data_IF_697389247758
#
_entry.id   IF_697389247758
#
_cell.length_a   1.000
_cell.length_b   1.000
_cell.length_c   1.000
_cell.angle_alpha   90.00
_cell.angle_beta   90.00
_cell.angle_gamma   90.00
#
_symmetry.space_group_name_H-M   'P 1'
#
loop_
_entity.id
_entity.type
_entity.pdbx_description
1 polymer ?
#
# COMPACT_ATOMS: atom_id res chain seq x y z
N UNK A 1 15.55 9.20 -10.92
CA UNK A 1 14.62 7.89 -10.99
C UNK A 1 14.22 7.61 -9.84
N UNK A 2 12.98 6.73 -10.01
CA UNK A 2 12.11 6.23 -9.16
C UNK A 2 12.78 5.23 -8.00
N UNK A 3 12.91 5.41 -6.23
CA UNK A 3 13.63 4.64 -6.12
C UNK A 3 13.07 3.08 -5.51
N UNK A 4 13.15 1.91 -5.42
CA UNK A 4 12.71 0.95 -5.73
C UNK A 4 12.70 0.10 -4.24
N UNK A 5 11.85 -0.91 -3.80
CA UNK A 5 12.13 -1.23 -2.76
C UNK A 5 12.32 -2.81 -2.83
N UNK A 6 13.74 -3.63 -3.31
CA UNK A 6 13.38 -4.76 -3.56
C UNK A 6 13.45 -5.79 -2.34
N UNK A 7 12.82 -7.14 -2.70
CA UNK A 7 13.11 -8.35 -1.82
C UNK A 7 14.72 -7.92 -1.34
N UNK A 8 14.54 -8.34 0.10
CA UNK A 8 15.90 -8.77 0.78
C UNK A 8 16.48 -7.43 0.90
N UNK A 9 15.88 -6.51 0.51
CA UNK A 9 16.62 -5.28 1.27
C UNK A 9 15.65 -4.21 2.21
N UNK A 10 16.08 -3.99 3.69
CA UNK A 10 15.52 -3.01 4.47
C UNK A 10 16.15 -1.69 4.35
N UNK A 11 14.57 -0.19 3.75
CA UNK A 11 15.15 0.25 2.98
C UNK A 11 13.42 1.07 3.40
N UNK A 12 13.37 2.80 2.99
CA UNK A 12 12.60 3.41 3.19
C UNK A 12 12.96 4.54 1.95
N UNK A 13 11.53 4.69 1.62
CA UNK A 13 11.57 5.87 0.92
C UNK A 13 10.38 6.77 1.50
N UNK A 14 10.91 8.40 1.67
CA UNK A 14 9.95 9.20 1.99
C UNK A 14 9.52 9.93 0.48
N UNK A 15 8.74 10.62 0.29
CA UNK A 15 8.25 11.83 -0.81
C UNK A 15 6.78 12.59 0.15
N UNK A 16 6.49 13.44 -1.19
CA UNK A 16 5.71 14.57 -0.72
C UNK A 16 3.90 13.19 -1.00
N UNK A 17 3.16 14.14 -0.28
CA UNK A 17 2.03 13.88 -0.97
C UNK A 17 1.78 14.69 -2.44
N UNK A 18 1.76 15.48 -2.76
CA UNK A 18 2.24 16.06 -4.02
C UNK A 18 2.87 15.47 -5.50
N UNK A 19 4.20 15.00 -4.68
CA UNK A 19 5.03 13.59 -5.49
C UNK A 19 3.86 11.96 -6.07
N UNK A 20 2.94 11.66 -4.84
CA UNK A 20 2.38 10.42 -4.90
C UNK A 20 1.33 11.23 -5.85
N UNK A 21 0.30 11.95 -5.58
CA UNK A 21 -0.25 12.48 -6.00
C UNK A 21 -0.38 12.77 -7.76
N UNK A 22 0.96 13.12 -8.43
CA UNK A 22 1.67 13.11 -9.54
C UNK A 22 1.91 11.57 -10.24
N UNK A 23 2.09 10.63 -9.40
CA UNK A 23 2.42 9.17 -9.69
C UNK A 23 1.10 8.96 -9.93
N UNK A 24 0.43 8.64 -9.16
CA UNK A 24 -1.17 8.78 -8.80
C UNK A 24 -2.14 8.92 -10.28
N UNK A 25 -1.75 10.18 -11.06
CA UNK A 25 -2.45 10.34 -11.70
C UNK A 25 -1.75 9.89 -13.27
N UNK A 26 -0.60 9.88 -13.32
CA UNK A 26 0.01 8.67 -14.25
C UNK A 26 -0.25 7.53 -14.02
N UNK A 27 -0.05 6.55 -13.27
CA UNK A 27 -0.98 5.50 -12.96
C UNK A 27 -2.71 5.61 -13.53
N UNK A 28 -3.47 6.37 -13.30
CA UNK A 28 -5.24 6.52 -13.72
C UNK A 28 -5.06 7.06 -15.07
N UNK A 29 -3.93 7.16 -16.00
CA UNK A 29 -3.98 7.51 -17.21
C UNK A 29 -3.01 6.75 -17.81
N UNK A 30 -2.50 5.56 -17.35
CA UNK A 30 -1.90 4.86 -17.54
C UNK A 30 -0.58 4.37 -18.22
N UNK A 31 -0.10 5.37 -17.80
CA UNK A 31 1.27 6.31 -18.04
C UNK A 31 2.51 5.22 -18.28
N UNK A 32 2.58 4.16 -16.95
CA UNK A 32 3.53 3.30 -16.47
C UNK A 32 3.19 2.11 -17.63
N UNK A 33 5.01 1.82 -18.34
CA UNK A 33 4.52 0.61 -18.88
C UNK A 33 4.57 -0.55 -18.09
N UNK A 34 3.48 -0.96 -19.04
CA UNK A 34 2.64 -2.26 -18.41
C UNK A 34 3.67 -3.64 -18.87
N UNK A 35 3.38 -4.98 -18.32
CA UNK A 35 3.95 -6.04 -18.33
C UNK A 35 3.95 -6.82 -19.78
N UNK A 36 3.00 -6.05 -20.62
CA UNK A 36 2.60 -6.33 -22.14
C UNK A 36 4.29 -5.87 -23.07
N UNK A 37 4.10 -4.93 -22.57
CA UNK A 37 5.42 -4.99 -22.92
C UNK A 37 6.84 -6.31 -22.24
N UNK A 38 7.43 -6.64 -23.72
CA UNK A 38 8.00 -7.78 -23.64
C UNK A 38 9.35 -7.71 -23.16
N UNK A 39 9.82 -6.69 -23.30
CA UNK A 39 11.25 -6.08 -22.70
C UNK A 39 11.82 -5.87 -21.28
N UNK A 40 10.44 -4.96 -20.41
CA UNK A 40 10.16 -4.78 -19.24
C UNK A 40 9.91 -6.09 -18.33
N UNK A 41 9.40 -6.79 -19.05
CA UNK A 41 8.70 -7.63 -18.43
C UNK A 41 9.44 -8.52 -17.52
N UNK A 42 10.33 -8.68 -17.29
CA UNK A 42 11.19 -9.27 -16.15
C UNK A 42 11.76 -8.51 -14.85
N UNK A 43 11.60 -7.09 -15.56
CA UNK A 43 11.99 -6.20 -14.27
C UNK A 43 10.68 -5.87 -13.38
N UNK A 44 9.61 -6.17 -14.32
CA UNK A 44 8.41 -5.90 -13.27
C UNK A 44 7.89 -7.11 -12.68
N UNK A 45 8.30 -8.29 -12.51
CA UNK A 45 7.74 -9.20 -12.21
C UNK A 45 7.22 -9.38 -10.84
N UNK A 46 7.57 -8.88 -10.12
CA UNK A 46 7.51 -8.72 -8.46
C UNK A 46 7.01 -7.63 -8.21
N UNK A 47 6.65 -6.71 -9.80
CA UNK A 47 5.66 -5.73 -9.00
C UNK A 47 4.07 -5.48 -8.77
N UNK A 48 2.92 -5.08 -8.59
CA UNK A 48 1.77 -5.35 -9.19
C UNK A 48 1.60 -4.28 -10.53
N UNK A 49 0.55 -4.16 -10.99
CA UNK A 49 0.48 -3.44 -12.26
C UNK A 49 -0.20 -2.37 -11.38
N UNK A 50 0.58 -0.94 -11.71
CA UNK A 50 -0.20 0.29 -11.12
C UNK A 50 -1.17 0.88 -11.81
N UNK A 51 -1.18 0.71 -13.20
CA UNK A 51 -2.30 1.37 -14.14
C UNK A 51 -3.75 0.71 -13.69
N UNK A 52 -4.79 1.75 -13.95
CA UNK A 52 -5.99 1.77 -14.00
C UNK A 52 -6.80 0.83 -15.01
N UNK A 53 -7.37 -0.42 -14.91
CA UNK A 53 -8.17 -1.29 -15.75
C UNK A 53 -9.96 -0.92 -15.68
N UNK A 54 -10.16 -0.92 -17.04
CA UNK A 54 -11.53 -1.03 -17.00
C UNK A 54 -11.53 -2.20 -16.49
N UNK A 55 -13.41 -1.98 -15.95
CA UNK A 55 -14.15 -3.43 -14.98
C UNK A 55 -15.76 -3.02 -15.04
N UNK A 56 -15.97 -4.13 -14.87
CA UNK A 56 -17.66 -4.25 -14.38
C UNK A 56 -18.19 -3.32 -13.22
N UNK A 57 -18.95 -2.72 -13.20
CA UNK A 57 -20.09 -1.45 -12.61
C UNK A 57 -19.51 -1.84 -11.43
N UNK A 58 -19.31 -3.32 -10.52
CA UNK A 58 -19.32 -3.56 -9.11
C UNK A 58 -18.01 -2.38 -9.01
N UNK A 59 -17.06 -2.06 -9.69
CA UNK A 59 -15.68 -1.08 -9.51
C UNK A 59 -16.39 0.35 -9.14
N UNK A 60 -17.61 0.42 -9.47
CA UNK A 60 -18.26 2.51 -9.28
C UNK A 60 -17.23 2.92 -7.83
N UNK A 61 -17.52 2.52 -6.89
CA UNK A 61 -17.23 2.68 -5.46
C UNK A 61 -15.81 3.05 -5.43
N UNK A 62 -14.91 2.18 -5.80
CA UNK A 62 -13.74 2.28 -5.97
C UNK A 62 -13.20 3.63 -6.80
N UNK A 63 -13.90 3.58 -7.67
CA UNK A 63 -13.42 4.67 -8.93
C UNK A 63 -13.95 6.21 -8.16
N UNK A 64 -15.24 6.22 -7.13
CA UNK A 64 -15.67 7.33 -6.87
C UNK A 64 -14.44 7.66 -5.58
N UNK A 65 -14.29 6.69 -5.03
CA UNK A 65 -13.12 7.30 -4.09
C UNK A 65 -12.19 7.41 -4.85
N UNK A 66 -10.98 7.53 -5.55
CA UNK A 66 -10.10 8.04 -6.83
C UNK A 66 -10.28 9.31 -6.97
N UNK A 67 -11.51 9.57 -7.60
CA UNK A 67 -11.74 10.23 -7.98
C UNK A 67 -11.86 11.38 -6.89
N UNK A 68 -12.44 11.40 -5.99
CA UNK A 68 -12.69 12.03 -4.95
C UNK A 68 -11.65 12.57 -4.30
N UNK A 69 -10.08 11.81 -4.02
CA UNK A 69 -9.07 12.15 -3.56
C UNK A 69 -8.18 12.77 -5.08
N UNK A 70 -8.60 12.75 -6.16
CA UNK A 70 -7.82 13.83 -6.80
C UNK A 70 -8.60 14.93 -6.84
N UNK A 71 -10.22 14.72 -6.77
CA UNK A 71 -10.39 16.11 -6.53
C UNK A 71 -10.41 16.93 -5.42
N UNK A 72 -9.53 16.53 -4.53
CA UNK A 72 -9.28 17.10 -2.82
C UNK A 72 -7.97 17.33 -3.34
N UNK A 73 -7.15 16.88 -3.85
CA UNK A 73 -6.00 17.15 -4.14
C UNK A 73 -5.39 18.43 -5.31
N UNK A 74 -6.27 18.28 -6.21
CA UNK A 74 -6.47 19.59 -7.00
C UNK A 74 -6.91 20.55 -6.63
N UNK A 75 -7.98 21.07 -5.55
CA UNK A 75 -8.79 21.89 -5.32
C UNK A 75 -7.60 22.41 -3.72
N UNK A 76 -6.92 21.52 -3.31
CA UNK A 76 -5.70 21.78 -2.33
C UNK A 76 -5.00 20.75 -2.18
N UNK A 77 -3.81 21.33 -2.79
CA UNK A 77 -2.61 20.26 -2.79
C UNK A 77 -2.23 20.01 -1.05
N UNK A 78 -2.38 18.81 -0.16
CA UNK A 78 -1.92 18.52 1.14
C UNK A 78 -0.40 18.45 1.31
N UNK A 79 0.28 18.99 1.82
CA UNK A 79 1.71 19.98 2.25
C UNK A 79 2.43 18.69 3.20
N UNK A 80 2.55 17.39 3.06
CA UNK A 80 2.47 16.49 4.36
C UNK A 80 3.28 15.30 3.30
N UNK A 81 3.70 14.36 4.02
CA UNK A 81 5.05 13.58 3.64
C UNK A 81 4.67 11.94 3.66
N UNK A 82 4.75 11.14 3.02
CA UNK A 82 4.40 9.72 3.00
C UNK A 82 5.50 9.11 3.21
N UNK A 83 5.86 8.08 3.65
CA UNK A 83 7.00 6.99 4.04
C UNK A 83 6.34 5.70 3.81
N UNK A 84 7.01 4.59 2.61
CA UNK A 84 7.02 3.71 2.49
C UNK A 84 8.38 2.88 2.63
N UNK A 85 8.46 1.83 3.99
CA UNK A 85 9.74 1.26 4.80
C UNK A 85 9.26 -0.12 4.09
N UNK A 86 10.04 -1.09 3.55
CA UNK A 86 10.37 -2.48 3.71
C UNK A 86 11.19 -3.03 5.25
N UNK A 87 10.91 -3.69 5.51
CA UNK A 87 11.59 -4.78 6.71
C UNK A 87 11.29 -5.94 6.73
N UNK A 88 12.73 -6.19 6.45
CA UNK A 88 13.50 -8.03 6.49
C UNK A 88 14.16 -8.30 7.83
N UNK A 89 13.05 -9.11 8.53
CA UNK A 89 13.77 -9.61 9.85
C UNK A 89 14.51 -10.61 9.05
N UNK A 90 15.91 -10.56 9.52
CA UNK A 90 16.82 -11.34 9.29
C UNK A 90 17.14 -13.03 10.59
N UNK A 91 17.15 -13.71 9.99
CA UNK A 91 17.32 -15.40 10.10
C UNK A 91 17.89 -15.05 11.88
N UNK A 92 19.15 -14.71 12.13
CA UNK A 92 19.67 -14.49 13.10
C UNK A 92 18.40 -13.81 14.39
N UNK A 93 17.90 -12.63 13.87
CA UNK A 93 16.54 -12.34 14.66
C UNK A 93 15.27 -12.83 15.02
N UNK A 94 15.40 -14.38 14.34
CA UNK A 94 13.82 -15.29 14.57
C UNK A 94 14.00 -15.39 16.27
N UNK A 95 12.74 -15.24 16.98
CA UNK A 95 12.85 -15.34 18.45
C UNK A 95 12.74 -17.20 18.17
N UNK A 96 13.80 -17.73 19.38
CA UNK A 96 13.05 -18.94 19.74
C UNK A 96 12.09 -19.02 20.89
N UNK A 97 11.15 -19.15 20.07
CA UNK A 97 9.64 -19.38 20.90
C UNK A 97 9.40 -20.17 21.96
N UNK A 98 9.95 -21.51 21.79
CA UNK A 98 10.08 -22.38 22.71
C UNK A 98 11.00 -21.67 24.28
N UNK A 99 11.71 -21.19 24.26
CA UNK A 99 12.58 -20.54 25.20
C UNK A 99 12.29 -19.03 25.48
N UNK A 100 11.45 -18.43 25.22
CA UNK A 100 11.02 -17.10 25.52
C UNK A 100 9.92 -17.40 26.67
N UNK A 101 10.70 -16.64 27.68
CA UNK A 101 10.09 -16.24 29.05
C UNK A 101 9.34 -15.09 29.43
N UNK A 102 9.24 -14.43 28.41
CA UNK A 102 8.73 -12.59 28.10
C UNK A 102 7.09 -12.95 28.62
N UNK A 103 6.74 -12.06 29.42
CA UNK A 103 5.14 -12.08 30.15
C UNK A 103 4.22 -11.60 29.00
N UNK A 104 2.89 -11.91 28.97
CA UNK A 104 2.48 -11.69 27.89
C UNK A 104 1.75 -10.10 28.12
N UNK A 105 1.36 -9.36 27.05
CA UNK A 105 1.25 -7.68 27.14
C UNK A 105 -0.23 -7.52 27.26
N UNK A 106 -0.42 -6.41 27.14
CA UNK A 106 -1.81 -6.05 27.80
C UNK A 106 -3.12 -6.29 26.90
N UNK A 107 -3.58 -7.11 26.80
CA UNK A 107 -4.77 -7.16 25.56
C UNK A 107 -6.46 -6.36 25.87
N UNK A 108 -6.29 -5.35 25.01
CA UNK A 108 -8.28 -4.88 24.71
C UNK A 108 -8.81 -5.69 23.43
N UNK A 109 -10.05 -5.92 23.97
CA UNK A 109 -11.26 -6.60 22.78
C UNK A 109 -12.14 -5.75 23.01
N UNK A 110 -12.37 -5.19 21.78
CA UNK A 110 -13.87 -4.57 21.35
C UNK A 110 -14.36 -5.02 20.36
N UNK A 111 -15.42 -4.60 20.39
CA UNK A 111 -16.21 -5.14 19.07
C UNK A 111 -17.10 -4.16 18.56
N UNK A 112 -17.00 -4.32 17.53
CA UNK A 112 -17.89 -2.70 16.51
C UNK A 112 -17.33 -1.92 16.32
N UNK A 113 -16.08 -1.64 16.86
CA UNK A 113 -15.00 -0.67 16.13
C UNK A 113 -13.96 -1.51 14.90
N UNK A 114 -13.64 -0.74 13.75
CA UNK A 114 -12.88 -0.90 12.97
C UNK A 114 -11.39 -0.30 12.70
N UNK A 115 -10.39 -1.02 12.31
CA UNK A 115 -8.86 -0.58 12.62
C UNK A 115 -9.05 0.93 12.16
N UNK A 116 -9.14 1.07 11.07
CA UNK A 116 -8.92 2.60 10.50
C UNK A 116 -9.87 3.37 11.38
N UNK A 117 -10.85 3.23 12.42
CA UNK A 117 -10.91 4.40 13.14
C UNK A 117 -10.65 4.12 14.55
N UNK A 118 -9.25 3.44 14.83
CA UNK A 118 -8.60 3.60 15.78
C UNK A 118 -7.49 4.32 15.50
N UNK A 119 -7.40 5.50 15.92
CA UNK A 119 -6.31 6.33 15.88
C UNK A 119 -5.01 6.24 16.72
N UNK A 120 -3.24 6.79 16.50
CA UNK A 120 -2.75 6.53 17.23
C UNK A 120 -2.23 5.16 17.59
N UNK A 121 -2.29 4.33 16.98
CA UNK A 121 -2.25 2.97 16.87
C UNK A 121 -1.61 2.24 15.70
N UNK A 122 -0.68 1.38 15.65
CA UNK A 122 -0.31 0.68 14.85
C UNK A 122 -1.38 -0.08 13.71
N UNK A 123 -1.80 0.51 12.83
CA UNK A 123 -2.59 -0.60 12.10
C UNK A 123 -2.52 -1.44 11.33
N UNK A 124 -2.98 -2.46 11.36
CA UNK A 124 -2.82 -3.91 10.67
C UNK A 124 -3.70 -3.88 9.23
N UNK A 125 -3.03 -3.84 8.21
CA UNK A 125 -3.66 -4.52 7.32
C UNK A 125 -3.07 -5.84 6.96
N UNK A 126 -4.62 -7.05 6.31
CA UNK A 126 -4.44 -8.26 5.86
C UNK A 126 -4.03 -8.56 4.64
N UNK A 127 -2.62 -8.50 4.52
CA UNK A 127 -2.26 -7.47 3.27
C UNK A 127 -1.91 -9.03 2.53
N UNK A 128 -2.23 -9.20 1.07
CA UNK A 128 -1.54 -10.05 -0.12
C UNK A 128 0.06 -9.90 -0.02
N UNK A 129 0.43 -10.91 -0.75
CA UNK A 129 1.99 -10.98 -0.42
C UNK A 129 2.41 -9.57 -1.47
N UNK A 130 1.77 -9.48 -2.48
CA UNK A 130 1.28 -8.70 -3.29
C UNK A 130 0.50 -7.61 -2.81
N UNK A 131 1.53 -6.19 -2.09
CA UNK A 131 0.76 -4.94 -1.35
C UNK A 131 -0.37 -4.67 -2.17
N UNK A 132 -1.53 -3.77 -1.97
CA UNK A 132 -2.18 -4.02 -2.10
C UNK A 132 -3.26 -4.93 -3.10
N UNK A 133 -3.30 -5.90 -2.85
CA UNK A 133 -3.84 -7.23 -3.39
C UNK A 133 -4.72 -7.11 -4.61
N UNK A 134 -6.33 -6.99 -4.84
CA UNK A 134 -7.09 -6.82 -5.77
C UNK A 134 -7.47 -5.47 -5.95
N UNK A 135 -6.73 -4.61 -5.64
CA UNK A 135 -7.58 -2.96 -5.33
C UNK A 135 -7.83 -2.66 -6.75
N UNK A 136 -7.21 -2.53 -7.68
CA UNK A 136 -7.22 -2.06 -9.03
C UNK A 136 -8.28 -3.56 -9.93
N UNK A 137 -8.31 -4.72 -9.08
CA UNK A 137 -9.39 -5.46 -9.64
C UNK A 137 -10.52 -5.39 -9.05
N UNK A 138 -10.87 -7.15 -8.91
CA UNK A 138 -12.19 -7.18 -8.31
C UNK A 138 -12.02 -7.05 -6.58
N UNK A 139 -11.23 -7.24 -5.78
CA UNK A 139 -11.13 -7.37 -4.72
C UNK A 139 -11.39 -6.49 -3.64
N UNK A 140 -12.74 -6.96 -2.59
CA UNK A 140 -13.41 -5.41 -2.19
C UNK A 140 -13.67 -5.50 -0.68
N UNK A 141 -12.54 -6.50 -0.23
CA UNK A 141 -12.25 -6.74 1.37
C UNK A 141 -11.53 -5.73 2.01
N UNK A 142 -10.96 -5.72 3.24
CA UNK A 142 -10.36 -4.79 3.94
C UNK A 142 -8.86 -4.20 3.65
N UNK A 143 -7.84 -4.78 2.84
CA UNK A 143 -7.21 -4.57 2.20
C UNK A 143 -7.06 -3.64 1.65
N UNK A 144 -8.37 -3.85 0.01
CA UNK A 144 -8.84 -2.86 -0.86
C UNK A 144 -9.74 -1.89 -0.32
N UNK A 145 -10.27 -2.31 0.64
CA UNK A 145 -11.22 -1.12 0.96
C UNK A 145 -10.32 0.26 1.85
N UNK A 146 -9.33 -0.49 2.28
CA UNK A 146 -8.21 0.42 2.91
C UNK A 146 -7.31 0.97 1.97
N UNK A 147 -6.95 0.84 0.69
CA UNK A 147 -6.28 1.37 -0.24
C UNK A 147 -7.22 2.38 -0.97
N UNK A 148 -8.29 2.04 -1.07
CA UNK A 148 -9.52 2.61 -1.90
C UNK A 148 -9.62 4.31 -1.01
N UNK A 149 -9.78 4.33 0.26
CA UNK A 149 -9.90 5.53 1.21
C UNK A 149 -8.75 5.83 1.43
N UNK A 150 -7.62 5.32 1.33
CA UNK A 150 -6.35 6.18 1.02
C UNK A 150 -5.60 6.14 -0.15
N UNK A 151 -5.80 7.00 -0.74
CA UNK A 151 -5.14 6.16 -2.35
C UNK A 151 -3.77 6.51 -2.58
N UNK A 152 -2.73 7.05 -1.47
CA UNK A 152 -1.80 7.14 -1.41
C UNK A 152 -1.06 6.23 -0.56
N UNK A 153 -1.92 5.21 -0.32
CA UNK A 153 -1.25 4.11 -0.59
C UNK A 153 -1.12 2.65 -1.62
N UNK A 154 -1.87 3.50 -2.74
CA UNK A 154 -1.25 2.60 -4.04
C UNK A 154 -0.10 2.88 -4.61
N UNK A 155 0.55 4.16 -4.34
CA UNK A 155 1.98 4.21 -4.63
C UNK A 155 3.12 2.71 -4.68
N UNK A 156 2.06 2.37 -3.22
CA UNK A 156 3.33 0.93 -3.03
C UNK A 156 3.09 0.37 -4.24
N UNK A 157 1.99 -0.15 -5.07
CA UNK A 157 2.23 -1.17 -6.31
C UNK A 157 3.47 -0.86 -7.13
N UNK A 158 3.81 0.26 -7.46
CA UNK A 158 4.59 0.96 -8.27
C UNK A 158 6.01 0.76 -7.68
N UNK A 159 6.56 0.79 -6.48
CA UNK A 159 7.26 0.72 -5.93
C UNK A 159 8.00 -0.79 -4.77
N UNK A 160 7.19 -1.04 -4.70
CA UNK A 160 7.23 -2.56 -3.59
C UNK A 160 7.26 -3.74 -4.60
N UNK A 161 8.37 -4.33 -4.45
CA UNK A 161 8.70 -5.65 -5.18
C UNK A 161 7.45 -6.96 -3.65
N UNK A 162 6.96 -7.76 -4.32
CA UNK A 162 6.42 -9.04 -3.76
C UNK A 162 6.79 -8.97 -2.19
N UNK A 163 6.36 -9.40 -0.99
CA UNK A 163 6.83 -9.58 -0.17
C UNK A 163 7.36 -11.17 0.25
N UNK A 164 8.35 -11.07 0.92
CA UNK A 164 8.79 -12.86 1.18
C UNK A 164 8.11 -13.10 2.49
N UNK A 165 8.70 -14.39 2.85
CA UNK A 165 8.09 -14.63 4.49
C UNK A 165 8.46 -13.93 5.94
N UNK A 166 9.35 -13.13 5.57
CA UNK A 166 10.47 -12.73 6.29
C UNK A 166 10.07 -11.08 6.28
N UNK A 167 9.39 -10.77 5.56
CA UNK A 167 9.37 -9.47 5.03
C UNK A 167 8.02 -8.72 5.26
N UNK A 168 8.10 -7.57 5.78
CA UNK A 168 6.43 -6.71 5.71
C UNK A 168 6.93 -4.90 5.40
N UNK A 169 5.60 -4.52 4.83
CA UNK A 169 5.90 -3.11 4.65
C UNK A 169 5.09 -1.81 5.38
N UNK A 170 5.59 -0.95 5.54
CA UNK A 170 5.36 0.33 6.87
C UNK A 170 4.88 1.42 5.46
N UNK A 171 3.54 1.52 5.90
CA UNK A 171 3.06 2.84 5.06
C UNK A 171 2.54 3.54 6.01
N UNK A 172 3.40 5.23 6.14
CA UNK A 172 3.11 5.86 7.03
C UNK A 172 2.96 7.14 6.57
N UNK A 173 1.96 8.32 7.28
CA UNK A 173 1.42 9.22 6.94
C UNK A 173 0.49 9.46 5.96
N UNK A 174 0.13 8.37 5.28
CA UNK A 174 -1.10 8.42 4.10
C UNK A 174 -2.29 8.44 4.61
N UNK A 175 -2.84 9.71 4.10
CA UNK A 175 -4.33 10.35 4.66
C UNK A 175 -5.38 9.52 4.08
N UNK A 176 -6.65 9.58 4.70
CA UNK A 176 -8.13 9.02 4.74
C UNK A 176 -8.47 9.90 4.04
N UNK A 177 -9.12 10.03 2.73
CA UNK A 177 -9.58 11.08 1.80
C UNK A 177 -10.62 10.65 1.97
N UNK A 178 -11.64 9.46 2.08
CA UNK A 178 -13.27 9.20 1.88
C UNK A 178 -13.61 8.41 2.78
N UNK A 179 -14.73 7.81 3.09
CA UNK A 179 -15.38 7.49 4.17
C UNK A 179 -17.18 6.56 3.72
#
# INVERSE_FOLDING_TARGET
PLPLLRIEENRSVTMSQQQAAALLACAFFCLFPTRSDRTLRKEYEDYQNPNFETGPPSKIEKLKCILHYFNRVTDHMPTGVITFQRVVLPKSDYPQWPELKTDLCDLHLTTGQKIEDIPSVLQIDFANKYIGGGVLGSGCVQEEIRFSICPEMLVSLLICEKMERNECIFLIGCERYSS
#
